data_IF_649120324101
#
_entry.id   IF_649120324101
#
_cell.length_a   1.000
_cell.length_b   1.000
_cell.length_c   1.000
_cell.angle_alpha   90.00
_cell.angle_beta   90.00
_cell.angle_gamma   90.00
#
_symmetry.space_group_name_H-M   'P 1'
#
loop_
_entity.id
_entity.type
_entity.pdbx_description
1 polymer ?
#
# COMPACT_ATOMS: atom_id res chain seq x y z
N UNK A 1 -6.11 12.55 17.57
CA UNK A 1 -5.41 11.99 18.98
C UNK A 1 -4.01 11.03 18.56
N UNK A 2 -3.23 10.76 19.72
CA UNK A 2 -2.39 9.67 19.44
C UNK A 2 -2.56 8.65 20.36
N UNK A 3 -1.71 7.44 19.47
CA UNK A 3 -2.00 5.82 19.97
C UNK A 3 -0.39 5.25 20.40
N UNK A 4 -0.37 5.08 21.49
CA UNK A 4 0.13 4.75 22.69
C UNK A 4 0.29 3.08 23.00
N UNK A 5 -0.20 2.58 22.86
CA UNK A 5 -0.10 1.27 22.74
C UNK A 5 -0.10 0.40 21.46
N UNK A 6 0.64 -0.90 22.08
CA UNK A 6 0.40 -2.04 20.79
C UNK A 6 -0.77 -2.82 20.55
N UNK A 7 -1.52 -2.51 21.39
CA UNK A 7 -3.11 -3.32 21.29
C UNK A 7 -4.06 -2.55 20.59
N UNK A 8 -4.01 -1.42 20.61
CA UNK A 8 -4.85 -0.58 19.61
C UNK A 8 -4.15 -0.37 17.96
N UNK A 9 -3.85 -1.57 17.63
CA UNK A 9 -3.71 -2.01 16.03
C UNK A 9 -5.06 -2.44 15.90
N UNK A 10 -5.79 -2.62 16.73
CA UNK A 10 -7.24 -3.10 16.54
C UNK A 10 -8.20 -1.92 15.45
N UNK A 11 -7.42 -0.78 15.89
CA UNK A 11 -8.17 0.71 15.42
C UNK A 11 -7.58 0.71 13.90
N UNK A 12 -6.14 0.46 13.87
CA UNK A 12 -5.78 0.76 12.46
C UNK A 12 -5.79 -0.09 11.62
N UNK A 13 -5.89 -1.54 11.64
CA UNK A 13 -6.15 -2.20 10.42
C UNK A 13 -7.23 -2.12 9.75
N UNK A 14 -8.35 -2.21 10.40
CA UNK A 14 -9.86 -1.33 9.22
C UNK A 14 -9.03 -0.46 8.39
N UNK A 15 -9.09 0.63 8.58
CA UNK A 15 -8.29 1.73 8.18
C UNK A 15 -7.02 1.32 6.95
N UNK A 16 -6.04 0.92 7.49
CA UNK A 16 -5.22 0.18 6.79
C UNK A 16 -5.53 -0.99 5.49
N UNK A 17 -6.63 -1.87 5.83
CA UNK A 17 -7.32 -2.78 4.71
C UNK A 17 -7.94 -2.02 3.83
N UNK A 18 -9.00 -1.25 4.32
CA UNK A 18 -9.62 -0.03 3.66
C UNK A 18 -8.93 0.66 2.44
N UNK A 19 -7.48 1.19 3.17
CA UNK A 19 -6.39 1.68 2.08
C UNK A 19 -6.34 0.87 1.03
N UNK A 20 -5.38 -0.55 1.24
CA UNK A 20 -5.16 -0.95 0.60
C UNK A 20 -5.64 -1.79 -0.66
N UNK A 21 -6.93 -2.18 -0.34
CA UNK A 21 -7.75 -3.28 -0.56
C UNK A 21 -8.26 -3.04 -2.45
N UNK A 22 -7.31 -1.75 -2.85
CA UNK A 22 -7.54 -1.32 -4.20
C UNK A 22 -6.28 -1.43 -4.79
N UNK A 23 -4.94 -1.46 -3.78
CA UNK A 23 -3.73 -1.22 -4.03
C UNK A 23 -2.54 -2.32 -3.87
N UNK A 24 -1.91 -2.39 -5.12
CA UNK A 24 -0.86 -4.08 -5.35
C UNK A 24 0.70 -3.36 -4.48
N UNK A 25 0.89 -3.99 -4.29
CA UNK A 25 2.81 -4.03 -3.40
C UNK A 25 2.38 -4.16 -1.73
N UNK A 26 1.14 -4.08 -1.18
CA UNK A 26 0.99 -3.85 0.33
C UNK A 26 0.99 -4.74 1.09
N UNK A 27 1.93 -4.71 1.92
CA UNK A 27 1.83 -6.17 2.65
C UNK A 27 0.30 -6.57 3.00
N UNK A 28 -0.20 -7.99 3.20
CA UNK A 28 -1.04 -8.47 4.56
C UNK A 28 -0.27 -8.16 5.68
N UNK A 29 -1.15 -7.86 7.00
CA UNK A 29 -1.25 -7.69 7.97
C UNK A 29 -2.09 -8.37 9.28
N UNK A 30 -1.82 -9.21 10.02
CA UNK A 30 -2.56 -9.95 10.72
C UNK A 30 -2.09 -9.13 12.01
N UNK A 31 -2.46 -9.70 13.55
CA UNK A 31 -2.12 -9.48 14.53
C UNK A 31 -0.71 -9.43 14.97
N UNK A 32 -0.20 -10.41 14.62
CA UNK A 32 1.62 -10.83 15.09
C UNK A 32 1.71 -9.66 14.81
N UNK A 33 2.30 -9.45 12.99
CA UNK A 33 2.89 -8.40 12.01
C UNK A 33 2.52 -6.79 13.12
N UNK A 34 1.04 -6.38 13.38
CA UNK A 34 1.16 -5.66 13.80
C UNK A 34 1.69 -4.92 15.08
N UNK A 35 1.47 -5.99 15.97
CA UNK A 35 2.09 -5.98 17.11
C UNK A 35 3.44 -5.88 16.74
N UNK A 36 3.82 -6.68 16.21
CA UNK A 36 5.54 -6.29 16.01
C UNK A 36 5.95 -5.00 15.50
N UNK A 37 4.94 -4.44 14.39
CA UNK A 37 5.34 -3.22 13.76
C UNK A 37 5.25 -2.02 14.95
N UNK A 38 4.21 -2.14 15.53
CA UNK A 38 3.68 -0.88 16.44
C UNK A 38 4.78 -0.91 17.65
N UNK A 39 5.66 -2.14 18.05
CA UNK A 39 6.37 -2.07 19.47
C UNK A 39 7.58 -1.80 19.02
N UNK A 40 8.18 -2.20 17.59
CA UNK A 40 9.22 -1.62 16.88
C UNK A 40 9.36 0.06 16.98
N UNK A 41 7.91 0.54 16.52
CA UNK A 41 7.45 2.30 16.69
C UNK A 41 7.54 2.97 18.08
N UNK A 42 7.11 2.42 18.95
CA UNK A 42 7.02 2.52 19.99
C UNK A 42 8.51 2.92 21.00
N UNK A 43 9.30 1.53 20.61
CA UNK A 43 10.41 1.49 21.08
C UNK A 43 11.19 2.36 20.31
N UNK A 44 11.38 2.93 19.20
CA UNK A 44 12.20 4.03 18.24
C UNK A 44 11.63 5.65 18.77
N UNK A 45 10.78 5.79 19.65
CA UNK A 45 10.13 7.00 19.52
C UNK A 45 9.02 7.20 18.71
N UNK A 46 8.73 6.59 17.90
CA UNK A 46 7.56 7.27 16.65
C UNK A 46 6.22 7.70 16.93
N UNK A 47 5.92 8.59 16.71
CA UNK A 47 4.44 9.11 17.16
C UNK A 47 3.52 7.99 15.71
N UNK A 48 2.36 8.14 16.56
CA UNK A 48 0.81 7.54 15.66
C UNK A 48 -0.13 8.55 15.90
N UNK A 49 -0.25 9.62 15.10
CA UNK A 49 -1.49 10.52 14.95
C UNK A 49 -2.76 9.72 14.27
N UNK A 50 -3.69 9.74 14.97
CA UNK A 50 -5.17 9.59 14.24
C UNK A 50 -6.11 10.34 14.48
N UNK A 51 -6.71 10.37 12.77
CA UNK A 51 -7.75 11.54 12.93
C UNK A 51 -9.21 10.42 12.90
N UNK A 52 -10.36 10.86 13.20
CA UNK A 52 -11.63 10.42 13.61
C UNK A 52 -12.79 11.37 12.99
N UNK A 53 -13.85 10.78 12.49
CA UNK A 53 -14.58 11.61 11.86
C UNK A 53 -15.89 11.98 13.39
N UNK A 54 -16.75 12.54 13.12
CA UNK A 54 -17.81 12.72 13.86
C UNK A 54 -18.77 11.63 15.07
N UNK A 55 -18.27 10.76 14.28
CA UNK A 55 -18.89 9.12 15.13
C UNK A 55 -17.89 8.44 15.31
N UNK A 56 -16.84 9.34 15.64
CA UNK A 56 -15.45 8.76 16.71
C UNK A 56 -15.01 7.62 15.96
N UNK A 57 -14.93 7.23 14.50
CA UNK A 57 -14.46 6.16 13.53
C UNK A 57 -13.02 7.27 13.19
N UNK A 58 -12.14 6.05 13.19
CA UNK A 58 -11.39 5.93 12.74
C UNK A 58 -10.95 6.11 10.68
N UNK A 59 -10.57 7.20 10.61
CA UNK A 59 -10.47 7.32 9.17
C UNK A 59 -9.42 7.89 8.61
N UNK A 60 -8.34 7.86 9.17
CA UNK A 60 -6.70 8.19 8.63
C UNK A 60 -5.82 8.16 9.68
N UNK A 61 -4.64 8.03 9.80
CA UNK A 61 -3.46 7.53 10.58
C UNK A 61 -2.06 8.15 10.04
N UNK A 62 -1.53 8.93 10.24
CA UNK A 62 0.19 9.22 10.00
C UNK A 62 0.92 8.31 11.27
N UNK A 63 2.18 7.77 10.60
CA UNK A 63 3.23 7.63 11.28
C UNK A 63 4.62 8.15 11.37
N UNK A 64 4.79 9.27 12.11
CA UNK A 64 5.95 9.70 12.39
C UNK A 64 7.04 9.87 13.07
N UNK A 65 8.01 10.73 12.93
CA UNK A 65 8.73 11.30 14.32
C UNK A 65 9.48 12.17 14.14
N UNK A 66 9.50 13.14 15.30
CA UNK A 66 9.82 14.26 15.33
C UNK A 66 11.44 14.56 15.82
N UNK A 67 11.44 16.00 15.96
CA UNK A 67 13.03 15.68 15.96
C UNK A 67 14.40 16.39 15.25
N UNK A 68 13.65 16.25 13.71
CA UNK A 68 14.45 16.55 12.57
C UNK A 68 14.27 17.41 11.72
N UNK A 69 14.84 18.41 11.18
CA UNK A 69 14.32 19.34 10.15
C UNK A 69 13.23 19.09 9.50
N UNK A 70 13.28 17.68 8.84
CA UNK A 70 12.67 17.03 7.60
C UNK A 70 12.11 16.00 8.68
N UNK A 71 10.75 16.05 8.84
CA UNK A 71 9.95 15.21 9.51
C UNK A 71 9.71 13.93 8.71
N UNK A 72 9.78 12.63 8.90
CA UNK A 72 10.11 11.38 8.33
C UNK A 72 8.91 10.70 8.20
N UNK A 73 7.91 10.36 7.52
CA UNK A 73 6.20 10.00 7.85
C UNK A 73 6.56 9.07 7.27
N UNK A 74 6.39 7.56 8.00
CA UNK A 74 6.55 6.06 7.24
C UNK A 74 5.34 5.55 6.72
N UNK A 75 4.02 5.96 7.19
CA UNK A 75 3.03 5.73 6.98
C UNK A 75 1.84 7.12 7.21
N UNK A 76 1.19 7.27 5.39
CA UNK A 76 0.35 8.25 5.50
C UNK A 76 -0.92 7.35 4.87
N UNK A 77 -1.70 6.71 5.79
CA UNK A 77 -2.83 6.10 5.78
C UNK A 77 -4.31 6.84 5.77
N UNK A 78 -5.15 6.75 4.76
CA UNK A 78 -6.59 7.72 4.86
C UNK A 78 -7.68 6.90 3.78
N UNK A 79 -9.01 6.63 4.40
CA UNK A 79 -9.88 6.30 3.60
C UNK A 79 -10.48 7.61 2.88
N UNK A 80 -10.64 8.64 3.27
CA UNK A 80 -11.11 10.01 3.25
C UNK A 80 -10.65 11.60 2.99
N UNK A 81 -10.76 12.05 1.79
CA UNK A 81 -10.01 13.57 1.29
C UNK A 81 -10.24 14.12 2.55
N UNK A 82 -11.47 13.92 3.40
CA UNK A 82 -11.28 15.00 4.68
C UNK A 82 -10.25 14.22 5.62
N UNK A 83 -10.18 12.84 5.89
CA UNK A 83 -8.78 12.84 6.81
C UNK A 83 -7.65 13.06 6.14
N UNK A 84 -7.18 12.72 4.91
CA UNK A 84 -6.10 13.16 4.16
C UNK A 84 -5.71 14.67 4.51
N UNK A 85 -6.78 15.55 4.23
CA UNK A 85 -6.67 17.20 4.58
C UNK A 85 -6.13 17.51 5.84
N UNK A 86 -7.23 16.43 7.21
CA UNK A 86 -6.49 17.06 8.30
C UNK A 86 -5.30 16.32 8.88
N UNK A 87 -4.86 15.05 8.06
CA UNK A 87 -3.38 15.10 8.59
C UNK A 87 -2.42 15.88 8.14
N UNK A 88 -2.46 16.17 6.92
CA UNK A 88 -1.79 17.21 6.55
C UNK A 88 -1.70 18.82 7.09
N UNK A 89 -3.03 19.22 7.23
CA UNK A 89 -3.07 20.14 8.24
C UNK A 89 -2.83 20.23 10.08
N UNK A 90 -2.35 19.01 10.26
CA UNK A 90 -1.83 18.37 11.64
C UNK A 90 -0.86 18.57 11.24
N UNK A 91 0.41 18.08 10.52
CA UNK A 91 1.69 18.14 9.89
C UNK A 91 2.20 19.77 10.21
N UNK A 92 1.11 20.50 9.25
CA UNK A 92 1.08 22.44 8.66
C UNK A 92 1.54 22.86 10.30
N UNK A 93 0.15 22.31 11.41
CA UNK A 93 0.35 22.85 12.78
C UNK A 93 1.87 22.35 13.13
N UNK A 94 2.60 21.61 12.99
CA UNK A 94 3.83 21.29 13.62
C UNK A 94 5.32 22.09 12.80
N UNK A 95 4.82 23.37 12.13
CA UNK A 95 6.02 23.77 11.25
C UNK A 95 6.59 24.25 12.10
N UNK A 96 6.69 24.51 13.25
CA UNK A 96 7.75 24.76 14.83
C UNK A 96 8.36 23.69 14.78
N UNK A 97 8.19 22.56 14.80
CA UNK A 97 9.87 21.37 15.01
C UNK A 97 9.88 20.63 13.69
N UNK A 98 9.33 21.30 12.47
CA UNK A 98 10.03 20.88 11.54
C UNK A 98 9.94 21.69 9.99
N UNK A 99 10.65 21.83 9.04
CA UNK A 99 10.50 22.75 7.77
C UNK A 99 9.93 21.87 6.90
N UNK A 100 9.69 20.89 7.04
CA UNK A 100 9.41 20.25 6.04
C UNK A 100 8.91 18.76 6.23
N UNK A 101 8.16 18.02 5.29
CA UNK A 101 7.70 16.67 5.70
C UNK A 101 8.43 15.88 4.67
N UNK A 102 8.49 14.56 4.44
CA UNK A 102 8.79 13.53 3.50
C UNK A 102 7.75 12.02 4.20
N UNK A 103 7.27 11.81 2.80
CA UNK A 103 6.39 10.61 2.91
C UNK A 103 6.74 9.34 1.60
N UNK A 104 6.64 8.38 1.85
CA UNK A 104 6.57 7.33 0.52
C UNK A 104 5.16 6.89 0.12
N UNK A 105 4.90 7.16 -0.67
CA UNK A 105 3.48 6.90 -1.52
C UNK A 105 3.54 6.01 -2.47
N UNK A 106 2.28 4.90 -2.78
CA UNK A 106 2.53 4.22 -3.81
C UNK A 106 2.17 5.49 -5.44
N UNK A 107 2.74 4.81 -6.48
CA UNK A 107 2.71 4.86 -7.89
C UNK A 107 1.48 5.71 -8.39
N UNK A 108 0.04 5.43 -7.50
CA UNK A 108 -1.10 5.97 -8.03
C UNK A 108 -1.38 7.48 -7.15
N UNK A 109 -0.37 7.78 -6.32
CA UNK A 109 -0.56 8.99 -5.72
C UNK A 109 -0.40 10.70 -6.57
N UNK A 110 -1.05 11.04 -6.43
CA UNK A 110 -1.04 12.44 -6.96
C UNK A 110 -0.99 13.45 -6.59
N UNK A 111 -0.51 13.70 -5.18
CA UNK A 111 -0.30 14.62 -4.45
C UNK A 111 0.69 16.13 -5.18
N UNK A 112 1.75 15.39 -5.66
CA UNK A 112 2.45 16.77 -6.51
C UNK A 112 1.74 17.46 -7.25
N UNK A 113 -0.12 16.88 -8.16
CA UNK A 113 -0.46 18.15 -9.13
C UNK A 113 -1.71 18.70 -8.51
N UNK A 114 -1.28 18.66 -6.84
CA UNK A 114 -2.24 19.92 -5.72
C UNK A 114 -1.34 20.78 -5.56
N UNK A 115 0.18 20.78 -5.67
CA UNK A 115 0.68 21.53 -5.04
C UNK A 115 1.76 22.60 -6.18
N UNK A 116 0.68 23.47 -6.54
CA UNK A 116 1.57 24.30 -7.78
C UNK A 116 2.35 24.83 -7.48
N UNK A 117 3.48 25.65 -6.54
CA UNK A 117 4.13 26.34 -6.24
C UNK A 117 5.62 25.67 -5.91
N UNK A 118 6.04 24.45 -6.91
CA UNK A 118 7.36 23.84 -6.74
C UNK A 118 8.38 23.41 -6.04
N UNK A 119 7.65 23.53 -4.88
CA UNK A 119 8.47 23.62 -3.72
C UNK A 119 8.67 22.26 -3.03
N UNK A 120 7.81 21.42 -3.74
CA UNK A 120 7.22 19.92 -3.37
C UNK A 120 8.40 19.29 -4.48
N UNK A 121 9.66 18.31 -3.77
CA UNK A 121 10.11 17.73 -4.35
C UNK A 121 9.69 16.34 -4.09
N UNK A 122 9.63 15.43 -5.77
CA UNK A 122 8.90 14.44 -5.93
C UNK A 122 9.82 13.35 -6.82
N UNK A 123 9.99 12.25 -6.03
CA UNK A 123 11.42 11.26 -6.99
C UNK A 123 10.62 10.06 -6.96
N UNK A 124 10.77 9.28 -8.19
CA UNK A 124 10.43 7.77 -7.78
C UNK A 124 11.70 6.94 -7.64
N UNK A 125 11.77 5.81 -6.99
CA UNK A 125 12.46 5.23 -6.40
C UNK A 125 12.35 3.76 -6.42
N UNK A 126 12.79 2.54 -7.13
CA UNK A 126 12.79 1.38 -6.12
C UNK A 126 12.65 1.18 -4.99
N UNK A 127 11.94 0.43 -4.07
CA UNK A 127 11.59 0.30 -2.86
C UNK A 127 11.83 -0.90 -2.24
N UNK A 128 11.17 -2.08 -2.91
CA UNK A 128 11.23 -3.35 -2.95
C UNK A 128 11.84 -4.11 -4.02
N UNK A 129 12.61 -5.36 -3.82
CA UNK A 129 12.50 -6.73 -4.61
C UNK A 129 11.53 -7.73 -4.63
N UNK A 130 10.42 -7.84 -5.55
CA UNK A 130 9.35 -8.97 -5.02
C UNK A 130 9.65 -10.02 -6.09
N UNK A 131 9.23 -11.24 -6.07
CA UNK A 131 9.37 -12.09 -6.56
C UNK A 131 7.93 -13.15 -6.71
N UNK A 132 7.65 -13.57 -7.78
CA UNK A 132 6.55 -14.35 -7.77
C UNK A 132 6.93 -15.85 -7.27
N UNK A 133 5.99 -16.53 -6.44
CA UNK A 133 6.63 -17.87 -5.83
C UNK A 133 5.67 -18.78 -6.38
N UNK A 134 4.56 -18.62 -6.93
CA UNK A 134 2.97 -19.13 -7.48
C UNK A 134 2.99 -18.53 -9.07
N UNK A 135 3.28 -18.69 -10.11
CA UNK A 135 2.81 -18.28 -10.99
C UNK A 135 1.03 -17.72 -11.43
N UNK A 136 0.63 -19.40 -11.26
CA UNK A 136 -1.09 -19.89 -11.54
C UNK A 136 -1.60 -18.81 -10.30
N UNK A 137 -1.30 -18.45 -9.25
CA UNK A 137 -2.11 -18.00 -7.67
C UNK A 137 -1.89 -16.44 -8.45
N UNK A 138 -0.63 -15.89 -8.47
CA UNK A 138 -0.33 -14.04 -9.16
C UNK A 138 -0.92 -14.17 -9.92
N UNK A 139 -1.43 -14.81 -10.76
CA UNK A 139 -2.10 -14.27 -12.36
C UNK A 139 -3.51 -14.42 -11.91
N UNK A 140 -4.11 -15.08 -11.20
CA UNK A 140 -5.55 -15.32 -10.20
C UNK A 140 -6.10 -14.39 -9.26
N UNK A 141 -4.79 -13.63 -8.71
CA UNK A 141 -4.80 -12.91 -7.83
C UNK A 141 -4.92 -11.44 -7.99
N UNK A 142 -4.86 -10.94 -9.73
CA UNK A 142 -4.62 -10.10 -10.58
C UNK A 142 -6.17 -9.71 -11.37
N UNK A 143 -7.19 -8.93 -10.16
CA UNK A 143 -8.47 -8.45 -11.24
C UNK A 143 -8.04 -8.13 -12.49
N UNK A 144 -8.83 -8.34 -13.83
CA UNK A 144 -9.11 -7.77 -15.07
C UNK A 144 -10.55 -7.47 -14.81
N UNK A 145 -11.12 -6.15 -15.56
CA UNK A 145 -12.19 -5.35 -15.64
C UNK A 145 -12.48 -6.22 -17.00
N UNK A 146 -13.76 -7.06 -17.33
CA UNK A 146 -14.01 -7.39 -17.92
C UNK A 146 -14.69 -6.50 -19.40
N UNK A 147 -15.08 -5.53 -18.89
CA UNK A 147 -15.28 -4.38 -19.83
C UNK A 147 -14.17 -3.60 -20.62
N UNK A 148 -13.10 -3.72 -20.19
CA UNK A 148 -12.03 -2.96 -20.69
C UNK A 148 -11.42 -4.11 -21.96
N UNK A 149 -12.02 -5.40 -21.99
CA UNK A 149 -11.70 -6.62 -23.20
C UNK A 149 -12.62 -6.38 -24.05
N UNK A 150 -12.60 -6.01 -25.35
CA UNK A 150 -13.68 -6.01 -26.92
C UNK A 150 -13.25 -7.30 -27.18
N UNK A 151 -12.93 -8.21 -26.61
CA UNK A 151 -12.96 -9.95 -26.92
C UNK A 151 -12.10 -10.38 -26.25
N UNK A 152 -12.55 -11.88 -25.54
CA UNK A 152 -11.63 -12.79 -24.82
C UNK A 152 -10.35 -12.63 -25.36
N UNK A 153 -9.47 -13.00 -24.44
CA UNK A 153 -8.09 -12.64 -24.98
C UNK A 153 -7.57 -14.01 -24.05
N UNK A 154 -6.40 -14.76 -25.03
CA UNK A 154 -6.04 -15.90 -24.36
C UNK A 154 -4.27 -15.88 -24.78
N UNK A 155 -3.69 -15.87 -24.08
CA UNK A 155 -2.20 -16.34 -23.64
C UNK A 155 -1.59 -17.05 -23.34
N UNK A 156 -0.46 -17.28 -23.82
CA UNK A 156 0.84 -18.51 -23.50
C UNK A 156 2.00 -17.99 -23.18
N UNK A 157 2.48 -18.24 -22.50
CA UNK A 157 3.73 -18.14 -22.38
C UNK A 157 4.56 -19.54 -20.81
N UNK A 158 5.92 -19.45 -21.60
CA UNK A 158 7.12 -20.26 -21.05
C UNK A 158 7.27 -19.14 -19.65
N UNK A 159 7.55 -20.42 -18.65
CA UNK A 159 8.03 -19.80 -17.25
C UNK A 159 9.62 -20.83 -17.42
N UNK A 160 10.66 -20.28 -16.73
CA UNK A 160 11.83 -20.68 -16.24
C UNK A 160 12.26 -19.92 -15.28
N UNK A 161 12.14 -21.05 -14.24
CA UNK A 161 12.66 -20.66 -12.39
C UNK A 161 13.16 -21.83 -11.83
N UNK A 162 14.48 -20.85 -11.81
CA UNK A 162 15.60 -22.29 -11.22
C UNK A 162 15.68 -22.39 -9.51
N UNK A 163 14.85 -21.44 -9.21
CA UNK A 163 14.75 -21.34 -7.29
C UNK A 163 13.13 -21.52 -6.90
N UNK A 164 11.79 -21.82 -7.82
CA UNK A 164 11.42 -22.04 -7.75
C UNK A 164 10.16 -23.65 -9.18
N UNK A 165 11.00 -24.50 -9.23
CA UNK A 165 10.91 -25.10 -10.13
C UNK A 165 9.96 -25.90 -10.67
N UNK A 166 8.91 -25.56 -9.24
CA UNK A 166 7.44 -26.07 -9.56
C UNK A 166 6.30 -25.29 -10.15
N UNK A 167 7.66 -23.78 -10.73
CA UNK A 167 6.60 -23.05 -11.66
C UNK A 167 7.02 -22.86 -12.91
N UNK A 168 8.28 -24.18 -13.31
CA UNK A 168 8.65 -23.97 -14.95
C UNK A 168 7.71 -24.55 -15.75
N UNK A 169 7.91 -24.23 -16.66
CA UNK A 169 6.56 -24.81 -17.72
C UNK A 169 5.57 -24.33 -18.47
N UNK A 170 4.75 -24.51 -19.41
CA UNK A 170 4.29 -23.50 -20.34
C UNK A 170 2.44 -23.01 -19.37
N UNK A 171 2.43 -21.69 -19.29
CA UNK A 171 0.87 -21.23 -19.08
C UNK A 171 -0.13 -20.97 -19.81
N UNK A 172 -1.64 -20.89 -19.65
CA UNK A 172 -2.19 -20.82 -20.77
C UNK A 172 -2.98 -19.72 -20.00
N UNK A 173 -3.32 -18.48 -20.33
CA UNK A 173 -4.26 -17.73 -19.31
C UNK A 173 -5.01 -17.34 -19.94
N UNK A 174 -6.19 -16.85 -19.83
CA UNK A 174 -7.42 -16.53 -20.88
C UNK A 174 -8.20 -15.44 -19.78
N UNK A 175 -8.34 -14.33 -20.78
CA UNK A 175 -9.15 -13.49 -19.80
C UNK A 175 -10.63 -13.08 -21.01
N UNK A 176 -11.44 -12.43 -20.27
CA UNK A 176 -12.72 -11.54 -20.83
C UNK A 176 -13.90 -12.65 -20.49
N UNK A 177 -13.94 -13.93 -19.73
CA UNK A 177 -14.76 -14.46 -18.97
C UNK A 177 -15.74 -14.28 -17.82
N UNK A 178 -14.57 -14.16 -16.86
CA UNK A 178 -14.52 -13.39 -15.13
C UNK A 178 -13.57 -12.12 -14.92
N UNK A 179 -13.73 -11.78 -13.72
CA UNK A 179 -13.22 -10.69 -13.09
C UNK A 179 -12.04 -11.53 -12.96
N UNK A 180 -11.61 -12.54 -12.86
CA UNK A 180 -10.61 -13.27 -12.28
C UNK A 180 -10.18 -14.14 -13.61
N UNK A 181 -9.00 -14.15 -14.11
CA UNK A 181 -8.22 -14.95 -15.58
C UNK A 181 -8.45 -16.65 -15.24
N UNK A 182 -8.95 -16.79 -15.93
CA UNK A 182 -8.73 -18.66 -15.56
C UNK A 182 -7.29 -18.99 -16.57
N UNK A 183 -6.07 -19.65 -15.53
CA UNK A 183 -5.01 -19.75 -15.47
C UNK A 183 -4.65 -21.48 -15.39
N UNK A 184 -4.14 -22.48 -16.38
CA UNK A 184 -4.08 -23.55 -16.71
C UNK A 184 -2.23 -23.62 -17.15
N UNK A 185 -1.77 -24.55 -16.91
CA UNK A 185 -0.18 -25.30 -16.74
C UNK A 185 -0.29 -25.89 -17.58
N UNK A 186 -0.01 -26.08 -18.85
CA UNK A 186 -0.14 -26.64 -19.91
C UNK A 186 0.91 -27.51 -20.48
N UNK A 187 1.21 -28.86 -20.42
CA UNK A 187 2.39 -29.61 -21.01
C UNK A 187 3.01 -28.64 -22.03
N UNK A 188 4.52 -28.53 -21.97
CA UNK A 188 5.29 -28.24 -23.33
C UNK A 188 4.85 -29.60 -24.52
N UNK A 189 4.20 -28.69 -25.71
CA UNK A 189 4.06 -29.61 -26.99
C UNK A 189 5.71 -29.36 -27.38
#
# INVERSE_FOLDING_TARGET
GLLNSVDQWTLLDPVYKTYTARLSGYAERGEKEWKRLLGSFFAEGVNIAVVRNDENIIEGYAVYRLGQPEIPVSELVYTTRCAQRALLNYFYNHRSQGTSIRWNEGLHDTYYRFYPDGKSGHSTMPYMMSRIVDVKAAFESIPVNPEALMMPITMTFGVKDSLCEWNEGCYEVQYGGALIPTVKKVSDT
#
